data_IF_848675728436
#
_entry.id   IF_848675728436
#
_cell.length_a   1.000
_cell.length_b   1.000
_cell.length_c   1.000
_cell.angle_alpha   90.00
_cell.angle_beta   90.00
_cell.angle_gamma   90.00
#
_symmetry.space_group_name_H-M   'P 1'
#
loop_
_entity.id
_entity.type
_entity.pdbx_description
1 polymer ?
#
# COMPACT_ATOMS: atom_id res chain seq x y z
N UNK A 1 -10.60 22.77 19.22
CA UNK A 1 -10.96 23.80 17.86
C UNK A 1 -9.55 23.99 16.96
N UNK A 2 -9.31 23.33 16.25
CA UNK A 2 -8.37 23.98 15.09
C UNK A 2 -9.40 25.19 14.21
N UNK A 3 -8.89 26.40 14.75
CA UNK A 3 -9.23 27.69 13.93
C UNK A 3 -9.53 27.52 12.37
N UNK A 4 -10.97 27.57 11.71
CA UNK A 4 -11.29 28.05 10.37
C UNK A 4 -9.87 29.35 10.30
N UNK A 5 -9.21 28.70 9.28
CA UNK A 5 -8.42 29.76 8.36
C UNK A 5 -9.16 30.91 8.10
N UNK A 6 -8.53 31.68 8.26
CA UNK A 6 -9.14 32.79 7.79
C UNK A 6 -9.16 33.14 6.25
N UNK A 7 -9.93 34.19 5.17
CA UNK A 7 -9.66 34.05 3.90
C UNK A 7 -8.39 34.48 2.86
N UNK A 8 -7.32 34.54 3.91
CA UNK A 8 -6.24 33.88 3.12
C UNK A 8 -5.71 32.71 2.76
N UNK A 9 -6.36 32.03 2.17
CA UNK A 9 -5.82 30.56 1.32
C UNK A 9 -4.28 30.58 1.22
N UNK A 10 -3.78 31.15 2.19
CA UNK A 10 -2.03 30.73 2.34
C UNK A 10 -1.74 29.72 3.71
N UNK A 11 -1.02 28.68 2.99
CA UNK A 11 -0.34 27.66 4.03
C UNK A 11 -0.91 26.20 3.77
N UNK A 12 -0.60 25.40 5.19
CA UNK A 12 -0.82 24.43 5.53
C UNK A 12 -1.79 24.16 6.57
N UNK A 13 -3.03 23.11 6.15
CA UNK A 13 -3.81 22.79 7.03
C UNK A 13 -3.77 21.58 7.20
N UNK A 14 -4.70 21.23 8.59
CA UNK A 14 -5.47 20.50 8.12
C UNK A 14 -6.72 20.15 8.97
N UNK A 15 -7.91 18.91 8.58
CA UNK A 15 -9.18 19.29 8.96
C UNK A 15 -9.78 18.06 8.62
N UNK A 16 -11.05 18.12 9.51
CA UNK A 16 -11.72 16.89 9.46
C UNK A 16 -12.59 17.22 8.50
N UNK A 17 -13.01 16.40 6.94
CA UNK A 17 -13.82 16.19 5.89
C UNK A 17 -15.48 15.62 6.34
N UNK A 18 -16.65 16.41 6.20
CA UNK A 18 -17.78 15.62 6.82
C UNK A 18 -17.76 14.74 5.21
N UNK A 19 -18.15 13.48 5.47
CA UNK A 19 -18.41 12.72 4.08
C UNK A 19 -19.95 12.22 4.18
N UNK A 20 -20.90 12.56 4.98
CA UNK A 20 -22.38 12.54 5.06
C UNK A 20 -22.17 11.12 5.82
N UNK A 21 -21.52 10.46 5.86
CA UNK A 21 -21.05 9.09 6.90
C UNK A 21 -20.16 8.98 7.66
N UNK A 22 -19.32 9.68 7.63
CA UNK A 22 -18.48 10.19 8.54
C UNK A 22 -17.26 11.02 8.29
N UNK A 23 -15.89 11.31 9.44
CA UNK A 23 -15.32 12.09 9.19
C UNK A 23 -13.53 11.42 8.47
N UNK A 24 -13.24 12.35 7.33
CA UNK A 24 -12.06 11.53 7.03
C UNK A 24 -10.96 12.97 7.75
N UNK A 25 -9.44 12.47 7.62
CA UNK A 25 -8.86 13.72 8.15
C UNK A 25 -8.10 14.04 6.78
N UNK A 26 -8.03 15.04 6.89
CA UNK A 26 -7.45 15.63 5.45
C UNK A 26 -5.86 16.82 5.90
N UNK A 27 -4.94 16.52 5.24
CA UNK A 27 -4.01 17.40 5.53
C UNK A 27 -3.59 18.16 3.79
N UNK A 28 -3.54 19.43 3.64
CA UNK A 28 -3.55 20.01 2.59
C UNK A 28 -2.50 21.29 3.06
N UNK A 29 -1.27 21.19 1.33
CA UNK A 29 -0.61 22.08 1.41
C UNK A 29 -0.78 22.88 -0.18
N UNK A 30 0.37 24.07 0.03
CA UNK A 30 0.39 24.94 -0.87
C UNK A 30 1.46 24.96 -1.52
N UNK A 31 1.76 24.91 -2.85
CA UNK A 31 3.08 25.39 -3.28
C UNK A 31 3.42 26.58 -3.53
N UNK A 32 2.84 27.74 -3.26
CA UNK A 32 2.96 28.89 -3.04
C UNK A 32 2.43 29.87 -2.28
N UNK A 33 2.82 30.94 -1.60
CA UNK A 33 2.13 31.48 -0.52
C UNK A 33 1.18 32.27 -0.94
N UNK A 34 0.55 32.59 -2.65
CA UNK A 34 -0.53 33.05 -3.00
C UNK A 34 -1.50 31.43 -3.16
N UNK A 35 -0.96 30.67 -3.51
CA UNK A 35 -2.06 29.09 -4.02
C UNK A 35 -2.80 28.98 -3.01
N UNK A 36 -3.93 28.21 -3.81
CA UNK A 36 -4.74 27.29 -2.76
C UNK A 36 -3.93 26.33 -2.21
N UNK A 37 -4.18 25.66 -0.91
CA UNK A 37 -3.93 24.57 -0.48
C UNK A 37 -4.33 23.37 -1.11
N UNK A 38 -3.74 22.36 -2.01
CA UNK A 38 -4.53 20.85 -1.90
C UNK A 38 -3.86 20.04 -1.07
N UNK A 39 -5.01 19.07 -1.27
CA UNK A 39 -4.65 18.05 -0.57
C UNK A 39 -3.65 17.24 -0.53
N UNK A 40 -2.82 16.48 0.04
CA UNK A 40 -1.41 15.84 -0.21
C UNK A 40 -1.52 14.27 0.51
N UNK A 41 -2.32 14.53 1.63
CA UNK A 41 -2.57 13.17 2.45
C UNK A 41 -4.25 13.39 3.10
N UNK A 42 -5.17 12.03 2.45
CA UNK A 42 -6.24 11.61 3.15
C UNK A 42 -5.89 10.46 4.15
N UNK A 43 -6.77 10.52 5.54
CA UNK A 43 -7.19 9.31 6.34
C UNK A 43 -8.93 9.14 6.11
N UNK A 44 -9.06 8.32 5.34
CA UNK A 44 -10.64 7.86 5.50
C UNK A 44 -11.28 7.65 6.83
N UNK A 45 -12.37 7.83 6.85
CA UNK A 45 -13.37 7.25 7.68
C UNK A 45 -13.21 5.66 7.86
N UNK A 46 -13.03 4.77 6.72
CA UNK A 46 -12.49 3.52 7.20
C UNK A 46 -11.09 3.05 6.99
N UNK A 47 -10.22 4.29 7.70
CA UNK A 47 -8.68 3.66 7.69
C UNK A 47 -8.07 3.48 6.89
N UNK A 48 -8.59 3.79 5.52
CA UNK A 48 -7.85 4.01 3.92
C UNK A 48 -6.75 5.10 4.18
N UNK A 49 -5.66 4.87 3.91
CA UNK A 49 -4.75 6.24 3.56
C UNK A 49 -4.59 6.32 2.69
N UNK A 50 -4.58 7.66 1.63
CA UNK A 50 -4.51 8.28 0.47
C UNK A 50 -3.53 9.69 0.47
N UNK A 51 -2.44 8.84 -0.29
CA UNK A 51 -1.45 10.13 -0.70
C UNK A 51 -1.37 10.38 -2.04
N UNK A 52 -1.22 11.76 -2.44
CA UNK A 52 -1.46 12.24 -4.05
C UNK A 52 -2.53 12.40 -4.39
N UNK A 53 -3.40 11.89 -3.74
CA UNK A 53 -4.85 11.10 -4.75
C UNK A 53 -5.85 11.13 -3.48
N UNK A 54 -7.20 11.40 -3.74
CA UNK A 54 -8.28 11.87 -3.20
C UNK A 54 -9.36 10.57 -3.05
N UNK A 55 -9.28 9.73 -4.14
CA UNK A 55 -9.91 8.82 -4.46
C UNK A 55 -8.86 7.58 -4.59
N UNK A 56 -9.64 6.37 -4.80
CA UNK A 56 -8.78 5.09 -4.98
C UNK A 56 -9.53 4.82 -6.68
N UNK A 57 -8.56 4.47 -7.71
CA UNK A 57 -9.18 4.40 -8.79
C UNK A 57 -9.95 3.03 -9.05
N UNK A 58 -10.59 2.28 -8.00
CA UNK A 58 -11.27 0.87 -7.58
C UNK A 58 -9.92 0.06 -7.11
N UNK A 59 -10.65 -1.56 -7.34
CA UNK A 59 -10.03 -2.76 -6.86
C UNK A 59 -8.70 -3.03 -7.63
N UNK A 60 -7.66 -3.09 -6.81
CA UNK A 60 -6.40 -3.29 -8.15
C UNK A 60 -6.38 -5.21 -7.71
N UNK A 61 -6.50 -5.22 -8.69
CA UNK A 61 -6.89 -7.22 -8.63
C UNK A 61 -7.19 -7.48 -7.46
N UNK A 62 -8.97 -6.89 -7.35
CA UNK A 62 -9.67 -7.13 -6.36
C UNK A 62 -9.15 -7.32 -4.94
N UNK A 63 -8.74 -6.05 -4.78
CA UNK A 63 -8.04 -5.94 -3.71
C UNK A 63 -8.55 -4.63 -2.90
N UNK A 64 -9.24 -3.98 -2.00
CA UNK A 64 -8.73 -2.81 -1.30
C UNK A 64 -8.21 -2.41 -0.72
N UNK A 65 -6.91 -1.44 -1.43
CA UNK A 65 -5.60 -1.72 -0.50
C UNK A 65 -6.21 -0.34 1.05
N UNK A 66 -5.33 -0.82 1.82
CA UNK A 66 -5.11 0.26 3.15
C UNK A 66 -4.42 1.38 2.43
N UNK A 67 -2.94 0.96 1.89
CA UNK A 67 -2.51 2.52 1.69
C UNK A 67 -2.26 2.79 0.58
N UNK A 68 -2.84 3.84 -0.44
CA UNK A 68 -2.67 3.86 -1.71
C UNK A 68 -1.59 5.18 -1.57
N UNK A 69 -0.38 5.11 -2.53
CA UNK A 69 -0.01 6.54 -2.91
C UNK A 69 0.05 6.61 -4.44
N UNK A 70 -0.52 7.45 -5.20
CA UNK A 70 -0.81 7.66 -6.69
C UNK A 70 -0.46 9.19 -6.82
N UNK A 71 0.73 9.25 -8.30
CA UNK A 71 1.61 10.26 -9.07
C UNK A 71 1.09 10.32 -10.41
N UNK A 72 0.72 11.37 -10.96
CA UNK A 72 0.61 11.75 -12.13
C UNK A 72 1.55 12.60 -12.76
N UNK A 73 1.81 11.74 -14.01
CA UNK A 73 2.92 12.29 -15.35
C UNK A 73 4.03 12.69 -14.82
N UNK A 74 4.50 11.40 -13.74
CA UNK A 74 5.94 11.56 -13.23
C UNK A 74 6.69 10.04 -12.53
N UNK A 75 7.76 9.76 -12.11
CA UNK A 75 7.99 8.71 -11.66
C UNK A 75 7.39 8.59 -10.06
N UNK A 76 6.95 7.64 -9.62
CA UNK A 76 6.59 7.09 -8.10
C UNK A 76 7.39 6.31 -7.42
N UNK A 77 7.98 6.62 -6.71
CA UNK A 77 9.01 5.66 -5.57
C UNK A 77 8.62 5.44 -4.24
N UNK A 78 9.18 4.11 -3.79
CA UNK A 78 9.28 4.30 -2.54
C UNK A 78 10.36 4.05 -2.18
N UNK A 79 11.09 4.79 -1.61
CA UNK A 79 12.20 4.83 -0.77
C UNK A 79 12.68 4.45 0.37
N UNK A 80 13.97 3.25 0.99
CA UNK A 80 14.23 2.68 2.45
C UNK A 80 15.46 3.05 2.00
N UNK A 81 16.00 4.40 2.96
CA UNK A 81 17.19 4.47 2.78
C UNK A 81 18.19 4.63 4.31
N UNK A 82 18.95 3.67 4.28
CA UNK A 82 19.92 3.71 5.49
C UNK A 82 21.16 4.29 5.75
N UNK A 83 21.55 5.14 6.55
CA UNK A 83 22.75 5.29 6.41
C UNK A 83 23.58 4.87 7.82
N UNK A 84 24.52 4.49 7.67
CA UNK A 84 25.40 3.24 8.63
C UNK A 84 26.48 2.72 8.22
N UNK A 85 27.27 3.47 9.46
CA UNK A 85 28.47 2.31 9.33
C UNK A 85 28.82 0.71 9.89
N UNK A 86 27.44 0.87 10.23
CA UNK A 86 27.63 -0.63 10.96
C UNK A 86 26.96 -1.99 9.37
N UNK A 87 27.82 -2.86 9.16
CA UNK A 87 27.54 -3.63 8.07
C UNK A 87 26.06 -4.75 8.21
N UNK A 88 25.51 -4.68 9.21
CA UNK A 88 24.21 -5.52 9.42
C UNK A 88 22.62 -4.28 9.35
N UNK A 89 23.30 -3.09 9.15
CA UNK A 89 22.08 -1.91 9.13
C UNK A 89 21.82 -2.45 7.72
N UNK A 90 20.06 -2.39 7.02
CA UNK A 90 19.66 -2.36 5.77
C UNK A 90 18.19 -1.45 5.77
N UNK A 91 18.08 -1.55 4.52
CA UNK A 91 16.53 -0.87 4.59
C UNK A 91 15.46 -2.07 4.44
N UNK A 92 14.80 -2.29 5.08
CA UNK A 92 13.68 -3.15 5.05
C UNK A 92 12.09 -3.10 5.02
N UNK A 93 11.93 -4.19 3.51
CA UNK A 93 10.49 -4.45 3.54
C UNK A 93 10.12 -5.70 4.05
N UNK A 94 9.46 -5.68 5.04
CA UNK A 94 9.45 -6.73 6.20
C UNK A 94 7.42 -7.17 5.83
N UNK A 95 7.34 -8.34 5.57
CA UNK A 95 6.07 -9.32 5.53
C UNK A 95 5.65 -9.85 7.01
N UNK A 96 4.34 -10.14 7.22
CA UNK A 96 4.50 -11.17 8.39
C UNK A 96 2.98 -11.79 8.55
N UNK A 97 3.27 -13.04 8.95
CA UNK A 97 1.78 -13.93 8.38
C UNK A 97 1.61 -14.57 9.47
N UNK A 98 0.33 -14.49 9.94
CA UNK A 98 0.15 -15.52 11.47
C UNK A 98 -1.57 -15.68 10.52
N UNK A 99 -2.39 -17.14 11.11
CA UNK A 99 -3.33 -17.51 10.72
C UNK A 99 -3.54 -17.32 11.32
N UNK A 100 -3.88 -16.40 12.65
CA UNK A 100 -4.64 -15.59 13.78
C UNK A 100 -5.46 -14.69 12.90
N UNK A 101 -7.08 -14.29 13.69
CA UNK A 101 -7.07 -13.54 13.55
C UNK A 101 -7.65 -12.41 14.60
N UNK A 102 -6.57 -12.32 15.69
CA UNK A 102 -6.44 -11.06 16.21
C UNK A 102 -5.21 -10.13 16.48
N UNK A 103 -5.24 -9.01 16.39
CA UNK A 103 -3.85 -8.17 16.34
C UNK A 103 -3.08 -9.33 17.59
N UNK A 104 -1.66 -9.00 16.89
CA UNK A 104 -0.76 -9.98 17.48
C UNK A 104 -0.45 -11.17 17.88
N UNK A 105 -1.42 -11.83 16.97
CA UNK A 105 -1.46 -13.56 16.71
C UNK A 105 -0.71 -13.55 16.34
N UNK A 106 0.24 -15.14 17.43
CA UNK A 106 1.03 -15.98 16.63
C UNK A 106 0.99 -17.25 16.10
N UNK A 107 -0.38 -17.57 15.34
CA UNK A 107 -1.05 -18.85 15.25
C UNK A 107 -0.11 -19.34 14.18
N UNK A 108 0.36 -20.82 14.31
CA UNK A 108 1.37 -21.15 13.17
C UNK A 108 1.01 -21.18 11.54
N UNK A 109 1.29 -21.34 10.83
CA UNK A 109 1.23 -20.96 9.74
C UNK A 109 1.19 -22.47 9.07
N UNK A 110 0.66 -23.24 7.59
CA UNK A 110 0.53 -23.88 7.16
C UNK A 110 1.90 -24.10 5.96
N UNK A 111 1.98 -25.23 5.54
CA UNK A 111 2.79 -25.63 4.05
C UNK A 111 1.64 -25.46 3.13
N UNK A 112 2.53 -24.52 2.19
CA UNK A 112 1.83 -23.87 0.54
C UNK A 112 1.32 -22.28 1.23
N UNK A 113 0.69 -22.31 2.35
CA UNK A 113 0.58 -20.67 2.90
C UNK A 113 1.17 -19.70 2.21
N UNK A 114 0.89 -18.32 1.31
CA UNK A 114 1.44 -17.43 0.85
C UNK A 114 1.72 -16.23 2.48
N UNK A 115 3.02 -16.46 2.44
CA UNK A 115 3.40 -15.37 3.40
C UNK A 115 3.10 -13.74 2.83
N UNK A 116 3.78 -13.77 1.48
CA UNK A 116 3.73 -11.91 0.59
C UNK A 116 3.55 -12.44 -0.58
N UNK A 117 3.04 -11.43 -0.95
CA UNK A 117 2.93 -11.24 -2.90
C UNK A 117 4.05 -10.00 -3.04
N UNK A 118 4.48 -9.75 -4.10
CA UNK A 118 4.73 -8.09 -5.36
C UNK A 118 4.61 -8.54 -6.43
N UNK A 119 3.34 -7.55 -6.68
CA UNK A 119 2.65 -7.62 -8.07
C UNK A 119 2.72 -6.50 -9.14
N UNK A 120 2.68 -6.78 -10.41
CA UNK A 120 2.94 -6.07 -11.59
C UNK A 120 1.34 -5.98 -11.87
N UNK A 121 1.19 -5.05 -11.58
CA UNK A 121 -0.82 -4.97 -12.04
C UNK A 121 -0.20 -3.48 -13.34
N UNK A 122 -1.36 -4.00 -14.08
CA UNK A 122 -1.35 -3.16 -15.22
C UNK A 122 -3.29 -3.12 -15.69
N UNK A 123 -3.38 -1.55 -16.11
CA UNK A 123 -4.64 -1.28 -16.53
C UNK A 123 -5.04 -1.89 -18.46
N UNK A 124 -5.84 -2.83 -18.52
CA UNK A 124 -5.96 -3.15 -19.66
C UNK A 124 -7.70 -2.48 -20.19
N UNK A 125 -7.41 -1.22 -19.86
CA UNK A 125 -8.88 -0.63 -20.93
C UNK A 125 -9.95 -0.32 -20.21
N UNK A 126 -10.16 -1.51 -19.48
CA UNK A 126 -11.58 -1.56 -18.28
C UNK A 126 -11.11 -1.47 -17.17
N UNK A 127 -10.62 -1.88 -16.43
CA UNK A 127 -9.80 -2.00 -14.97
C UNK A 127 -8.34 -2.17 -14.93
N UNK A 128 -7.83 -2.17 -13.77
CA UNK A 128 -6.85 -2.52 -13.25
C UNK A 128 -6.46 -3.79 -12.79
N UNK A 129 -7.29 -4.79 -12.90
CA UNK A 129 -7.57 -6.09 -12.48
C UNK A 129 -6.56 -7.05 -13.48
N UNK A 130 -5.38 -6.66 -13.83
CA UNK A 130 -4.35 -7.90 -15.14
C UNK A 130 -3.38 -7.80 -14.65
N UNK A 131 -2.49 -8.47 -13.83
CA UNK A 131 -1.38 -8.90 -13.43
C UNK A 131 -0.33 -9.48 -14.31
N UNK A 132 0.34 -8.84 -14.36
CA UNK A 132 1.64 -9.58 -15.59
C UNK A 132 2.64 -9.92 -15.11
N UNK A 133 2.85 -9.97 -13.86
CA UNK A 133 3.86 -10.70 -13.07
C UNK A 133 3.77 -10.83 -11.56
N UNK A 134 4.35 -11.56 -11.18
CA UNK A 134 4.27 -11.66 -9.13
C UNK A 134 5.41 -12.53 -9.13
N UNK A 135 6.06 -11.83 -7.80
CA UNK A 135 6.48 -12.56 -7.10
C UNK A 135 6.14 -13.16 -5.90
N UNK A 136 6.34 -14.48 -5.15
CA UNK A 136 4.74 -15.22 -4.24
C UNK A 136 6.38 -15.45 -3.28
N UNK A 137 6.26 -15.09 -1.87
CA UNK A 137 6.79 -15.67 -0.44
C UNK A 137 6.02 -16.56 0.05
N UNK A 138 5.96 -18.03 0.03
CA UNK A 138 5.40 -19.20 0.58
C UNK A 138 6.26 -19.60 1.60
N UNK A 139 5.29 -20.65 2.38
CA UNK A 139 5.71 -22.27 3.71
C UNK A 139 5.53 -22.76 2.37
N UNK A 140 6.88 -23.66 2.71
CA UNK A 140 7.54 -25.20 1.45
C UNK A 140 7.92 -26.16 2.70
N UNK A 141 6.79 -26.82 3.42
CA UNK A 141 6.57 -27.65 4.67
C UNK A 141 6.37 -27.68 5.47
N UNK A 142 6.85 -28.56 6.66
CA UNK A 142 5.93 -28.66 7.79
C UNK A 142 6.93 -27.11 8.73
N UNK A 143 6.21 -26.76 9.20
CA UNK A 143 6.53 -25.64 10.40
C UNK A 143 6.43 -25.82 11.61
N UNK A 144 7.57 -25.74 12.47
CA UNK A 144 7.93 -26.07 13.53
C UNK A 144 8.37 -25.03 14.77
N UNK A 145 8.28 -25.12 15.77
CA UNK A 145 9.06 -23.91 16.69
C UNK A 145 10.74 -23.89 15.88
N UNK A 146 11.02 -22.49 15.62
CA UNK A 146 12.28 -22.35 14.78
C UNK A 146 13.00 -22.62 13.30
N UNK A 147 11.49 -23.89 12.97
CA UNK A 147 11.69 -24.40 11.67
C UNK A 147 10.43 -23.55 10.23
N UNK A 148 10.85 -23.03 9.59
CA UNK A 148 10.26 -22.01 8.54
C UNK A 148 10.62 -22.30 7.30
N UNK A 149 10.39 -23.50 6.67
CA UNK A 149 10.87 -23.70 5.39
C UNK A 149 10.13 -23.05 4.47
N UNK A 150 10.78 -21.88 2.80
CA UNK A 150 10.01 -21.31 2.55
C UNK A 150 10.77 -21.53 1.22
N UNK A 151 9.83 -20.73 0.28
CA UNK A 151 10.23 -20.76 -1.27
C UNK A 151 9.54 -19.35 -1.41
N UNK A 152 10.28 -19.04 -2.72
CA UNK A 152 9.86 -17.99 -3.55
C UNK A 152 9.34 -18.55 -4.88
N UNK A 153 7.73 -17.82 -5.59
CA UNK A 153 7.89 -18.43 -6.66
C UNK A 153 7.74 -17.12 -7.67
N UNK A 154 8.30 -17.42 -8.84
CA UNK A 154 8.17 -16.19 -10.10
C UNK A 154 7.60 -16.58 -11.37
N UNK A 155 6.44 -15.95 -11.23
CA UNK A 155 5.24 -15.99 -12.01
C UNK A 155 5.30 -14.75 -12.90
N UNK A 156 4.93 -15.67 -14.48
CA UNK A 156 4.82 -14.21 -15.63
C UNK A 156 2.97 -15.06 -16.30
N UNK A 157 2.44 -14.05 -16.58
CA UNK A 157 1.17 -14.55 -17.40
C UNK A 157 1.24 -14.53 -18.47
N UNK A 158 0.56 -15.65 -19.31
CA UNK A 158 1.02 -16.21 -20.42
C UNK A 158 0.13 -15.07 -21.13
N UNK A 159 0.41 -15.64 -22.53
CA UNK A 159 -0.58 -14.40 -23.47
C UNK A 159 -2.21 -15.34 -23.88
N UNK A 160 -2.92 -14.20 -23.27
CA UNK A 160 -4.57 -14.13 -23.32
C UNK A 160 -4.78 -14.65 -22.31
N UNK A 161 -3.74 -14.45 -20.70
CA UNK A 161 -4.00 -14.80 -19.16
C UNK A 161 -3.99 -13.07 -18.74
N UNK A 162 -4.93 -13.42 -17.68
CA UNK A 162 -4.45 -12.33 -16.79
C UNK A 162 -4.24 -12.82 -15.56
N UNK A 163 -3.90 -13.65 -15.10
CA UNK A 163 -3.50 -14.24 -13.71
C UNK A 163 -1.79 -14.70 -13.84
N UNK A 164 -0.88 -14.59 -13.44
CA UNK A 164 0.57 -15.18 -13.08
C UNK A 164 0.39 -16.15 -12.56
N UNK A 165 1.27 -17.08 -13.43
CA UNK A 165 1.39 -18.56 -13.02
C UNK A 165 3.15 -18.91 -12.95
N UNK A 166 3.43 -19.92 -12.15
CA UNK A 166 4.73 -20.12 -11.73
C UNK A 166 5.35 -20.49 -13.00
N UNK A 167 6.63 -20.12 -12.91
CA UNK A 167 7.69 -20.62 -14.18
C UNK A 167 9.05 -20.68 -14.05
#
# INVERSE_FOLDING_TARGET
ALANNPPDNRGAGIAAINMGSGHDLSVKTSPTHSASPTEKLRIKNDGQILHGTTAHGGPYDGLTPAFISEQVNDYHAFTLAVNSTNAGHSGILQFVRSRGNADGANTIVNNGDRVASIYGIVADGTDRNSSVAAIDYRVDGVVGVNSTPGRIEFKLTPSNGNVPVER
#
